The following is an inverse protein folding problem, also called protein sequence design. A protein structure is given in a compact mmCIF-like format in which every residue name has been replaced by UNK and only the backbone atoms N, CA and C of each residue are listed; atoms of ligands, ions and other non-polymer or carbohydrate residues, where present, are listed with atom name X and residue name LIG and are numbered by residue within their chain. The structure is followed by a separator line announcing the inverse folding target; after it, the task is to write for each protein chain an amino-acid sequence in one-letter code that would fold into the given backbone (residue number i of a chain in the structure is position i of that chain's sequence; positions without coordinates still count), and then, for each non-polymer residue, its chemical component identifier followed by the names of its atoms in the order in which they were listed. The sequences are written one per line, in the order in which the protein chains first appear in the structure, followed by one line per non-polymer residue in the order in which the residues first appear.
data_IF_835665235304
#
_entry.id   IF_835665235304
#
_cell.length_a   1.000
_cell.length_b   1.000
_cell.length_c   1.000
_cell.angle_alpha   90.00
_cell.angle_beta   90.00
_cell.angle_gamma   90.00
#
_symmetry.space_group_name_H-M   'P 1'
#
loop_
_entity.id
_entity.type
_entity.pdbx_description
1 polymer ?
#
# COMPACT_ATOMS: atom_id res chain seq x y z
N UNK A 1 0.99 9.01 17.34
CA UNK A 1 1.11 8.75 15.90
C UNK A 1 0.14 8.25 15.62
N UNK A 2 -1.15 7.99 14.85
CA UNK A 2 -1.62 7.14 14.35
C UNK A 2 -1.31 6.21 13.18
N UNK A 3 -2.29 5.42 13.24
CA UNK A 3 -2.28 4.10 12.16
C UNK A 3 -3.21 4.27 11.26
N UNK A 4 -3.12 4.41 9.59
CA UNK A 4 -3.91 4.56 8.87
C UNK A 4 -3.60 3.26 8.15
N UNK A 5 -4.87 2.02 8.29
CA UNK A 5 -4.46 1.10 7.49
C UNK A 5 -5.36 1.03 6.24
N UNK A 6 -4.92 0.99 5.28
CA UNK A 6 -6.21 1.70 4.21
C UNK A 6 -5.80 0.21 2.77
N UNK A 7 -6.57 0.21 2.12
CA UNK A 7 -6.49 -0.89 0.99
C UNK A 7 -7.30 -0.06 0.16
N UNK A 8 -7.09 -0.64 -1.30
CA UNK A 8 -7.14 0.10 -2.70
C UNK A 8 -7.93 -0.57 -3.47
N UNK A 9 -9.25 -0.41 -3.84
CA UNK A 9 -9.47 -1.49 -5.47
C UNK A 9 -9.04 -0.82 -7.03
N UNK A 10 -9.10 -1.39 -7.54
CA UNK A 10 -8.44 -0.80 -8.89
C UNK A 10 -8.78 -1.51 -10.22
N UNK A 11 -8.94 -0.47 -11.18
CA UNK A 11 -9.74 -1.24 -12.69
C UNK A 11 -8.01 -1.19 -13.53
N UNK A 12 -8.51 -1.82 -14.18
CA UNK A 12 -7.30 -1.75 -15.28
C UNK A 12 -7.73 -1.99 -16.74
N UNK A 13 -6.92 -1.77 -17.67
CA UNK A 13 -7.21 -2.03 -18.98
C UNK A 13 -8.15 -3.82 -19.79
N UNK A 14 -9.04 -3.12 -19.99
CA UNK A 14 -9.90 -4.63 -20.77
C UNK A 14 -9.14 -5.74 -21.67
N UNK A 15 -8.15 -4.94 -22.59
CA UNK A 15 -7.52 -5.19 -23.41
C UNK A 15 -5.97 -4.86 -23.60
N UNK A 16 -5.18 -5.45 -24.35
CA UNK A 16 -3.85 -5.41 -24.57
C UNK A 16 -3.04 -4.09 -25.21
N UNK A 17 -4.12 -3.74 -26.10
CA UNK A 17 -3.92 -1.92 -26.79
C UNK A 17 -4.58 -0.85 -25.80
N UNK A 18 -5.08 -1.03 -25.45
CA UNK A 18 -5.20 -0.06 -24.18
C UNK A 18 -4.35 -0.04 -22.96
N UNK A 19 -3.88 -1.02 -22.63
CA UNK A 19 -3.06 -0.99 -21.49
C UNK A 19 -1.47 -0.56 -22.16
N UNK A 20 -1.60 -0.22 -23.67
CA UNK A 20 -0.04 -0.33 -24.42
C UNK A 20 -0.31 1.13 -24.42
N UNK A 21 -1.51 1.91 -24.36
CA UNK A 21 -1.70 3.32 -25.00
C UNK A 21 -1.92 4.25 -23.82
N UNK A 22 -2.06 3.49 -22.26
CA UNK A 22 -1.77 4.40 -21.51
C UNK A 22 -0.96 4.78 -20.46
N UNK A 23 -0.31 5.30 -19.81
CA UNK A 23 1.09 5.41 -18.83
C UNK A 23 0.15 4.72 -17.75
N UNK A 24 -0.70 4.91 -16.99
CA UNK A 24 -1.48 4.35 -15.97
C UNK A 24 -1.93 2.62 -16.02
N UNK A 25 -1.58 1.55 -15.16
CA UNK A 25 -1.97 0.63 -15.16
C UNK A 25 -3.06 0.01 -14.48
N UNK A 26 -3.14 0.80 -13.25
CA UNK A 26 -4.41 0.62 -12.26
C UNK A 26 -4.80 1.63 -11.79
N UNK A 27 -5.93 2.18 -12.22
CA UNK A 27 -6.97 3.35 -11.75
C UNK A 27 -7.53 2.80 -10.42
N UNK A 28 -7.49 3.56 -9.69
CA UNK A 28 -8.01 3.56 -8.45
C UNK A 28 -9.20 4.39 -8.65
N UNK A 29 -10.16 3.14 -8.00
CA UNK A 29 -11.57 3.11 -7.98
C UNK A 29 -12.41 2.92 -7.05
N UNK A 30 -11.84 2.98 -5.77
CA UNK A 30 -12.24 2.36 -4.33
C UNK A 30 -11.03 3.10 -3.26
N UNK A 31 -11.56 3.86 -2.08
CA UNK A 31 -10.41 4.05 -1.02
C UNK A 31 -11.22 3.78 -0.20
N UNK A 32 -10.54 2.43 0.88
CA UNK A 32 -11.19 1.90 1.88
C UNK A 32 -10.03 2.38 3.20
N UNK A 33 -10.64 2.80 4.48
CA UNK A 33 -9.11 2.80 5.38
C UNK A 33 -10.10 2.95 6.88
N UNK A 34 -9.53 2.89 7.67
CA UNK A 34 -9.29 2.97 9.56
C UNK A 34 -8.13 3.36 9.82
N UNK A 35 -8.72 4.36 10.95
CA UNK A 35 -7.57 5.00 11.64
C UNK A 35 -7.49 4.30 12.87
N UNK A 36 -6.17 3.74 13.65
CA UNK A 36 -6.32 3.65 14.57
C UNK A 36 -5.28 4.32 15.30
N UNK A 37 -5.54 4.21 16.87
CA UNK A 37 -4.82 4.94 17.61
C UNK A 37 -3.43 4.33 17.78
N UNK A 38 -2.45 5.27 18.93
CA UNK A 38 -1.15 4.55 19.42
C UNK A 38 -1.72 3.14 20.10
N UNK A 39 -3.06 2.76 21.31
CA UNK A 39 -3.71 1.97 21.79
C UNK A 39 -3.90 0.79 20.84
N UNK A 40 -3.88 0.95 19.42
CA UNK A 40 -4.93 -0.02 18.50
C UNK A 40 -6.40 0.34 18.75
N UNK A 41 -6.96 1.17 19.21
CA UNK A 41 -8.23 1.60 19.34
C UNK A 41 -8.81 2.33 18.12
N UNK A 42 -9.94 1.83 17.39
CA UNK A 42 -10.40 2.24 16.34
C UNK A 42 -11.30 3.84 16.59
N UNK A 43 -10.25 4.66 15.87
CA UNK A 43 -10.68 6.26 15.80
C UNK A 43 -11.65 6.78 14.74
N UNK A 44 -11.60 5.75 13.58
CA UNK A 44 -12.23 6.61 12.75
C UNK A 44 -12.41 5.93 11.17
N UNK A 45 -12.82 5.72 10.11
CA UNK A 45 -13.13 4.90 8.99
C UNK A 45 -13.22 6.25 7.96
N UNK A 46 -12.59 5.93 6.72
CA UNK A 46 -12.56 6.76 5.24
C UNK A 46 -13.03 5.41 4.23
N UNK A 47 -14.16 5.73 3.61
CA UNK A 47 -14.45 4.77 2.45
C UNK A 47 -15.07 6.07 1.19
N UNK A 48 -14.86 5.63 0.04
CA UNK A 48 -15.62 6.63 -1.09
C UNK A 48 -15.09 5.55 -2.47
N UNK A 49 -16.18 5.61 -3.29
CA UNK A 49 -16.10 5.07 -4.29
C UNK A 49 -15.61 5.82 -5.36
N UNK A 50 -14.92 5.88 -6.60
CA UNK A 50 -14.42 7.28 -7.46
C UNK A 50 -14.56 6.63 -8.74
N UNK A 51 -14.93 7.71 -9.72
CA UNK A 51 -15.37 7.63 -10.89
C UNK A 51 -14.20 7.19 -11.58
N UNK A 52 -13.58 6.34 -12.43
CA UNK A 52 -12.91 6.00 -13.28
C UNK A 52 -12.60 7.10 -14.55
N UNK A 53 -11.50 7.94 -15.00
CA UNK A 53 -11.53 8.66 -16.17
C UNK A 53 -10.34 8.18 -17.06
N UNK A 54 -9.89 6.98 -17.04
CA UNK A 54 -8.69 6.58 -17.56
C UNK A 54 -9.27 5.08 -18.46
N UNK A 55 -10.09 3.90 -17.88
CA UNK A 55 -10.83 3.04 -17.99
C UNK A 55 -12.18 3.08 -17.96
N UNK A 56 -12.78 3.04 -19.32
CA UNK A 56 -13.91 3.91 -19.28
C UNK A 56 -14.83 2.02 -19.17
N UNK A 57 -14.40 1.20 -19.80
CA UNK A 57 -15.01 -0.26 -19.19
C UNK A 57 -14.44 -0.89 -17.85
N UNK A 58 -15.20 -1.36 -17.15
CA UNK A 58 -14.67 -2.52 -16.33
C UNK A 58 -14.16 -4.31 -16.70
N UNK A 59 -12.82 -4.17 -16.15
CA UNK A 59 -12.00 -5.43 -16.60
C UNK A 59 -12.66 -6.56 -15.89
N UNK A 60 -13.15 -7.52 -16.51
CA UNK A 60 -13.76 -8.83 -16.27
C UNK A 60 -13.30 -9.08 -14.70
N UNK A 61 -11.82 -9.44 -14.68
CA UNK A 61 -11.55 -10.41 -13.54
C UNK A 61 -11.79 -9.32 -12.34
N UNK A 62 -11.53 -7.63 -12.85
CA UNK A 62 -12.06 -6.93 -11.73
C UNK A 62 -13.57 -6.60 -10.82
N UNK A 63 -14.12 -6.82 -12.01
CA UNK A 63 -15.62 -6.39 -11.55
C UNK A 63 -16.26 -7.65 -11.38
N UNK A 64 -15.80 -8.92 -11.93
CA UNK A 64 -16.09 -10.26 -10.75
C UNK A 64 -15.60 -10.35 -9.50
N UNK A 65 -13.91 -9.83 -9.06
CA UNK A 65 -13.24 -9.80 -7.84
C UNK A 65 -14.13 -9.30 -7.00
N UNK A 66 -14.12 -7.63 -7.45
CA UNK A 66 -14.86 -6.85 -6.09
C UNK A 66 -16.45 -6.57 -6.19
N UNK A 67 -17.58 -7.22 -7.01
CA UNK A 67 -18.63 -6.86 -7.41
C UNK A 67 -19.29 -5.88 -7.64
N UNK A 68 -18.07 -4.92 -8.30
CA UNK A 68 -18.74 -3.08 -8.53
C UNK A 68 -18.92 -3.19 -10.57
N UNK A 69 -20.01 -2.40 -10.89
CA UNK A 69 -20.58 -2.58 -11.75
C UNK A 69 -19.90 -1.10 -12.31
N UNK A 70 -19.33 -0.46 -13.49
CA UNK A 70 -18.78 0.83 -14.21
C UNK A 70 -20.35 1.55 -13.64
N UNK A 71 -21.42 1.48 -14.32
CA UNK A 71 -22.94 2.26 -13.71
C UNK A 71 -22.72 2.53 -12.19
N UNK A 72 -21.55 2.27 -11.21
CA UNK A 72 -22.32 2.63 -9.93
C UNK A 72 -21.09 3.45 -9.73
N UNK A 73 -19.78 3.42 -10.57
CA UNK A 73 -19.27 4.52 -10.28
C UNK A 73 -19.57 5.95 -11.13
N UNK A 74 -20.45 6.21 -12.33
CA UNK A 74 -20.33 7.08 -13.24
C UNK A 74 -20.61 8.63 -12.36
N UNK A 75 -21.50 8.20 -11.30
CA UNK A 75 -21.74 9.53 -10.30
C UNK A 75 -21.06 9.92 -9.31
N UNK A 76 -19.57 9.01 -9.02
CA UNK A 76 -18.75 9.26 -8.27
C UNK A 76 -17.86 9.93 -8.30
N UNK A 77 -17.19 10.91 -7.42
CA UNK A 77 -16.04 11.89 -7.69
C UNK A 77 -15.25 11.87 -8.36
N UNK A 78 -14.17 12.41 -8.69
CA UNK A 78 -12.84 12.13 -8.68
C UNK A 78 -11.83 11.87 -8.22
N UNK A 79 -10.71 10.82 -8.64
CA UNK A 79 -9.43 10.63 -7.81
C UNK A 79 -8.41 11.25 -7.35
N UNK A 80 -8.68 12.87 -7.71
CA UNK A 80 -8.32 13.85 -7.17
C UNK A 80 -8.99 14.45 -5.97
N UNK A 81 -10.04 14.47 -6.26
CA UNK A 81 -11.01 14.67 -4.95
C UNK A 81 -11.22 13.90 -3.80
N UNK A 82 -11.24 12.36 -4.00
CA UNK A 82 -11.21 11.52 -3.34
C UNK A 82 -9.64 11.90 -2.16
N UNK A 83 -8.43 11.65 -3.00
CA UNK A 83 -7.40 11.44 -2.94
C UNK A 83 -7.01 12.79 -1.75
N UNK A 84 -7.20 14.14 -2.22
CA UNK A 84 -7.20 15.29 -0.93
C UNK A 84 -8.05 14.72 0.01
N UNK A 85 -9.25 14.81 -0.25
CA UNK A 85 -9.86 14.40 1.75
C UNK A 85 -9.42 13.08 2.05
N UNK A 86 -8.62 11.82 1.35
CA UNK A 86 -8.78 10.95 2.12
C UNK A 86 -7.38 11.56 2.73
N UNK A 87 -6.40 12.25 1.99
CA UNK A 87 -4.90 12.87 3.03
C UNK A 87 -5.27 14.17 3.90
N UNK A 88 -6.15 14.50 3.53
CA UNK A 88 -6.93 15.53 4.79
C UNK A 88 -7.56 15.02 6.00
N UNK A 89 -8.18 13.67 5.91
CA UNK A 89 -8.53 12.84 7.01
C UNK A 89 -7.70 12.05 7.64
N UNK A 90 -6.61 12.01 6.75
CA UNK A 90 -5.14 10.83 7.51
C UNK A 90 -4.51 12.03 8.54
N UNK A 91 -4.75 13.24 8.31
CA UNK A 91 -3.74 14.03 9.30
C UNK A 91 -2.57 14.88 8.95
N UNK A 92 -1.44 14.81 10.52
CA UNK A 92 -0.36 15.54 10.28
C UNK A 92 0.46 14.12 10.87
N UNK A 93 0.35 13.51 11.59
CA UNK A 93 1.06 12.60 12.79
C UNK A 93 0.85 10.96 12.66
N UNK A 94 0.87 10.26 11.59
CA UNK A 94 0.57 9.12 10.89
C UNK A 94 1.31 7.99 10.59
N UNK A 95 1.06 7.04 10.46
CA UNK A 95 1.98 6.09 9.60
C UNK A 95 1.08 4.95 8.82
N UNK A 96 1.04 4.79 7.37
CA UNK A 96 0.42 3.72 6.56
C UNK A 96 0.49 2.84 7.32
N UNK A 97 -0.30 1.61 7.06
CA UNK A 97 -0.33 0.06 6.98
C UNK A 97 -1.06 -0.38 6.09
N UNK A 98 -0.56 -1.28 5.20
CA UNK A 98 -1.18 -1.66 4.36
C UNK A 98 -0.82 -3.51 4.03
N UNK A 99 -1.63 -4.44 3.19
CA UNK A 99 -1.62 -5.64 3.35
C UNK A 99 -0.67 -6.13 2.02
N UNK A 100 0.34 -5.69 2.43
CA UNK A 100 1.89 -6.03 1.09
C UNK A 100 1.82 -4.41 1.12
N UNK A 101 2.68 -4.52 -0.37
CA UNK A 101 2.84 -2.79 -0.37
C UNK A 101 2.63 -2.61 -1.87
N UNK A 102 1.87 -3.22 -2.00
CA UNK A 102 1.11 -2.56 -3.66
C UNK A 102 0.34 -0.99 -3.04
N UNK A 103 -0.67 -1.34 -2.44
CA UNK A 103 -1.41 0.10 -2.28
C UNK A 103 -0.67 1.35 -2.13
N UNK A 104 -0.16 1.45 -1.74
CA UNK A 104 1.25 2.56 -1.02
C UNK A 104 1.87 3.12 -2.50
N UNK A 105 2.38 2.33 -3.00
CA UNK A 105 3.12 2.08 -4.60
C UNK A 105 1.89 2.58 -5.76
N UNK A 106 0.00 2.01 -5.44
CA UNK A 106 -0.34 2.61 -6.65
C UNK A 106 -1.31 3.83 -6.19
N UNK A 107 -1.14 3.58 -4.56
CA UNK A 107 -1.53 5.60 -4.68
C UNK A 107 -0.64 6.37 -5.26
N UNK A 108 0.33 6.41 -5.23
CA UNK A 108 1.37 7.46 -5.41
C UNK A 108 1.56 7.30 -6.90
N UNK A 109 1.51 6.09 -7.49
CA UNK A 109 1.29 6.79 -9.28
C UNK A 109 -0.33 6.77 -9.49
N UNK A 110 -1.01 7.39 -8.87
CA UNK A 110 -2.44 7.77 -9.22
C UNK A 110 -2.24 9.14 -8.92
N UNK A 111 -1.84 9.46 -7.90
CA UNK A 111 -1.29 10.97 -7.25
C UNK A 111 -0.49 11.47 -8.37
N UNK A 112 1.06 10.90 -9.39
CA UNK A 112 1.73 11.49 -9.70
C UNK A 112 1.06 11.63 -11.67
N UNK A 113 -0.18 10.24 -11.68
CA UNK A 113 -1.03 10.75 -12.99
C UNK A 113 -1.81 11.65 -13.13
N UNK A 114 -2.26 12.25 -12.31
CA UNK A 114 -3.42 13.61 -11.94
C UNK A 114 -2.35 14.65 -11.48
N UNK A 115 -1.29 14.66 -11.59
CA UNK A 115 0.01 15.68 -11.07
C UNK A 115 -0.62 16.11 -9.95
N UNK A 116 -0.55 15.63 -8.61
CA UNK A 116 -1.12 15.99 -7.53
C UNK A 116 0.09 16.24 -6.99
N UNK A 117 0.31 17.22 -5.98
CA UNK A 117 0.78 16.91 -4.49
C UNK A 117 1.08 15.59 -4.20
N UNK A 118 2.46 15.20 -4.07
CA UNK A 118 3.34 13.61 -3.65
C UNK A 118 2.78 13.83 -2.23
N UNK A 119 2.70 12.40 -1.70
CA UNK A 119 2.32 11.95 -0.17
C UNK A 119 3.93 12.32 0.27
N UNK A 120 5.10 12.01 -0.10
CA UNK A 120 6.64 12.60 0.33
C UNK A 120 7.23 12.61 -0.87
N UNK A 121 8.44 13.64 -0.75
CA UNK A 121 9.39 13.50 -2.11
C UNK A 121 10.28 12.67 -1.75
N UNK A 122 10.31 11.66 -0.63
CA UNK A 122 11.52 10.96 -0.29
C UNK A 122 10.73 9.52 -0.46
N UNK A 123 11.45 8.53 0.20
CA UNK A 123 11.22 6.98 0.35
C UNK A 123 10.41 7.18 1.49
N UNK A 124 9.16 6.49 1.43
CA UNK A 124 8.11 6.34 2.75
C UNK A 124 8.00 5.19 3.18
N UNK A 125 8.17 5.19 4.61
CA UNK A 125 8.33 4.05 5.43
C UNK A 125 6.79 4.14 6.09
N UNK A 126 6.36 2.60 6.17
CA UNK A 126 5.46 1.84 6.63
C UNK A 126 5.68 1.01 6.78
N UNK A 127 4.40 0.58 7.76
CA UNK A 127 3.58 -1.24 7.74
C UNK A 127 3.20 -2.02 6.74
N UNK A 128 3.72 -3.08 6.32
CA UNK A 128 3.76 -3.93 5.43
C UNK A 128 3.46 -4.96 6.19
N UNK A 129 1.63 -5.14 6.32
CA UNK A 129 0.94 -5.94 7.79
C UNK A 129 1.08 -7.47 7.14
N UNK A 130 1.11 -7.93 6.00
CA UNK A 130 1.46 -9.24 5.85
C UNK A 130 2.89 -9.98 6.23
N UNK A 131 3.90 -8.85 5.80
CA UNK A 131 5.32 -8.97 6.62
C UNK A 131 4.81 -9.18 7.88
N UNK A 132 4.58 -8.18 8.79
CA UNK A 132 4.63 -8.64 10.18
C UNK A 132 3.96 -9.81 10.39
N UNK A 133 2.97 -10.23 9.92
CA UNK A 133 2.14 -11.30 10.07
C UNK A 133 2.86 -12.96 9.57
N UNK A 134 3.53 -12.41 8.71
CA UNK A 134 4.64 -13.43 8.21
C UNK A 134 5.55 -13.60 9.56
N UNK A 135 6.05 -12.74 10.22
CA UNK A 135 6.86 -12.66 11.10
C UNK A 135 6.45 -13.16 12.40
N UNK A 136 5.33 -12.71 12.96
CA UNK A 136 4.89 -13.13 14.06
C UNK A 136 4.17 -14.68 13.85
N UNK A 137 3.56 -14.91 13.32
CA UNK A 137 2.96 -16.56 13.36
C UNK A 137 3.23 -17.32 11.87
N UNK A 138 4.32 -17.04 11.00
CA UNK A 138 4.86 -18.12 10.11
C UNK A 138 5.89 -17.50 10.17
N UNK A 139 6.84 -18.45 8.39
CA UNK A 139 7.84 -18.40 8.28
C UNK A 139 8.11 -16.93 7.59
N UNK A 140 9.15 -16.07 7.93
CA UNK A 140 8.90 -14.59 7.13
C UNK A 140 9.39 -14.55 6.13
N UNK A 141 9.63 -15.66 5.15
CA UNK A 141 9.36 -15.35 4.01
C UNK A 141 8.24 -15.97 3.25
N UNK A 142 7.03 -16.18 4.14
CA UNK A 142 6.03 -16.54 3.33
C UNK A 142 4.90 -15.67 3.90
N UNK A 143 4.37 -15.42 2.66
CA UNK A 143 3.46 -14.33 2.54
C UNK A 143 1.94 -15.24 2.21
N UNK A 144 1.11 -14.74 2.87
CA UNK A 144 -0.26 -15.52 3.17
C UNK A 144 -1.44 -14.55 2.48
N UNK A 145 -2.56 -14.82 2.30
CA UNK A 145 -3.74 -14.10 1.93
C UNK A 145 -4.51 -13.44 2.87
N UNK A 146 -4.76 -12.09 2.88
CA UNK A 146 -5.97 -11.44 4.22
C UNK A 146 -6.68 -12.63 4.54
N UNK A 147 -7.32 -13.08 3.87
CA UNK A 147 -8.14 -14.08 4.14
C UNK A 147 -8.40 -15.40 5.10
N UNK A 148 -6.44 -15.84 4.79
CA UNK A 148 -6.23 -16.86 5.51
C UNK A 148 -5.67 -16.27 7.02
N UNK A 149 -4.58 -14.86 6.94
CA UNK A 149 -4.42 -14.38 8.13
C UNK A 149 -5.51 -13.98 9.09
N UNK A 150 -7.38 -13.92 8.49
CA UNK A 150 -8.38 -13.64 9.76
C UNK A 150 -9.05 -14.82 9.82
N UNK A 151 -8.60 -15.90 9.08
CA UNK A 151 -9.03 -17.46 9.37
C UNK A 151 -7.98 -17.81 10.87
N UNK A 152 -6.73 -17.75 10.73
CA UNK A 152 -5.84 -18.38 11.39
C UNK A 152 -5.71 -17.37 12.88
N UNK A 153 -6.36 -16.11 13.03
CA UNK A 153 -5.98 -15.56 13.98
C UNK A 153 -8.02 -15.46 14.69
N UNK A 154 -8.72 -16.35 14.04
CA UNK A 154 -9.83 -16.67 14.54
C UNK A 154 -10.55 -14.99 14.63
N UNK A 155 -10.48 -14.12 13.66
CA UNK A 155 -11.15 -12.69 13.34
C UNK A 155 -12.39 -13.43 12.77
N UNK A 156 -13.92 -12.87 13.34
CA UNK A 156 -14.71 -12.63 12.90
C UNK A 156 -15.07 -12.05 11.71
N UNK A 157 -15.74 -13.02 10.82
CA UNK A 157 -16.11 -12.50 9.34
C UNK A 157 -17.36 -11.72 9.06
N UNK A 158 -17.25 -10.40 9.21
CA UNK A 158 -18.60 -9.42 9.57
C UNK A 158 -19.12 -9.14 7.99
N UNK A 159 -18.24 -8.81 7.25
CA UNK A 159 -18.15 -8.03 6.22
C UNK A 159 -17.47 -8.51 4.96
N UNK A 160 -18.19 -8.95 4.03
CA UNK A 160 -17.25 -9.33 2.55
C UNK A 160 -15.71 -9.02 2.30
N UNK A 161 -15.06 -9.85 1.76
CA UNK A 161 -13.60 -9.67 1.56
C UNK A 161 -13.43 -8.75 -0.13
N UNK A 162 -12.75 -8.45 -0.39
CA UNK A 162 -12.68 -7.59 -1.79
C UNK A 162 -13.43 -6.35 -2.02
N UNK A 163 -13.15 -5.60 -0.87
CA UNK A 163 -14.02 -4.25 -0.95
C UNK A 163 -12.73 -3.52 0.23
N UNK A 164 -12.51 -2.47 -0.28
CA UNK A 164 -11.62 -1.52 0.23
C UNK A 164 -11.89 -1.38 1.61
N UNK A 165 -12.77 -0.96 2.23
CA UNK A 165 -13.10 -0.86 3.33
C UNK A 165 -12.80 -1.98 4.35
N UNK A 166 -13.31 -3.34 3.82
CA UNK A 166 -13.34 -4.82 4.46
C UNK A 166 -12.26 -4.90 4.50
N UNK A 167 -11.16 -4.64 3.39
CA UNK A 167 -9.87 -5.53 3.36
C UNK A 167 -8.99 -4.32 4.55
N UNK A 168 -9.31 -3.45 4.77
CA UNK A 168 -8.92 -2.46 5.59
C UNK A 168 -9.16 -2.57 7.00
N UNK A 169 -10.46 -2.86 7.14
CA UNK A 169 -10.83 -2.97 8.25
C UNK A 169 -10.22 -4.52 8.73
N UNK A 170 -10.02 -5.70 8.16
CA UNK A 170 -9.32 -6.51 8.56
C UNK A 170 -8.17 -6.81 9.24
N UNK A 171 -7.59 -5.83 7.83
CA UNK A 171 -6.09 -5.59 8.48
C UNK A 171 -5.61 -5.41 9.43
N UNK A 172 -6.40 -4.06 9.76
CA UNK A 172 -6.65 -3.57 11.39
C UNK A 172 -6.80 -4.45 12.35
N UNK A 173 -7.64 -5.51 12.43
CA UNK A 173 -7.87 -6.15 13.25
C UNK A 173 -6.81 -7.27 13.66
N UNK A 174 -6.23 -7.67 12.09
CA UNK A 174 -4.53 -7.87 12.16
C UNK A 174 -3.83 -7.84 13.25
N UNK A 175 -3.50 -6.20 13.01
CA UNK A 175 -2.44 -5.38 13.71
C UNK A 175 -2.99 -5.42 15.25
N UNK A 176 -4.79 -5.24 15.72
CA UNK A 176 -4.85 -5.46 16.93
C UNK A 176 -4.24 -6.67 17.46
N UNK A 177 -4.12 -8.27 16.94
CA UNK A 177 -3.45 -9.49 17.70
C UNK A 177 -2.34 -9.29 17.89
N UNK A 178 -1.27 -8.50 17.21
CA UNK A 178 0.20 -8.60 17.51
C UNK A 178 0.25 -8.27 19.16
N UNK A 179 0.79 -9.09 20.03
CA UNK A 179 0.83 -8.72 21.45
C UNK A 179 2.26 -8.38 21.54
N UNK A 180 3.02 -8.96 20.69
CA UNK A 180 4.64 -8.45 20.95
C UNK A 180 4.44 -7.07 20.19
N UNK A 181 4.75 -5.54 20.70
CA UNK A 181 5.26 -4.66 20.25
C UNK A 181 6.43 -4.15 19.38
N UNK A 182 7.24 -5.32 19.77
CA UNK A 182 8.64 -5.21 18.81
C UNK A 182 8.53 -5.46 17.48
N UNK A 183 7.35 -6.30 16.95
CA UNK A 183 6.96 -6.40 15.78
C UNK A 183 6.78 -5.15 14.97
N UNK A 184 6.45 -4.24 15.63
CA UNK A 184 6.89 -2.88 14.65
C UNK A 184 7.92 -2.25 14.58
N UNK A 185 9.07 -2.53 15.33
CA UNK A 185 10.34 -2.60 14.90
C UNK A 185 10.96 -3.35 13.25
N UNK A 186 10.04 -3.75 12.58
CA UNK A 186 10.09 -4.49 11.53
C UNK A 186 9.57 -4.06 9.95
N UNK A 187 9.51 -2.56 10.16
CA UNK A 187 8.75 -1.66 9.52
C UNK A 187 9.25 -2.13 7.75
N UNK A 188 8.48 -1.83 7.18
CA UNK A 188 8.59 -1.06 5.46
C UNK A 188 9.02 -0.13 4.80
N UNK A 189 9.63 -0.19 3.63
CA UNK A 189 10.16 0.68 2.70
C UNK A 189 8.81 1.14 1.32
N UNK A 190 8.32 1.88 1.15
CA UNK A 190 8.15 1.90 -0.45
C UNK A 190 8.90 2.80 -1.21
N UNK A 191 9.24 2.23 -2.52
CA UNK A 191 10.34 2.23 -3.17
C UNK A 191 10.07 2.96 -4.42
N UNK A 192 8.37 3.68 -4.54
CA UNK A 192 8.24 4.04 -6.01
C UNK A 192 9.27 5.37 -5.99
N UNK A 193 9.54 6.08 -4.43
CA UNK A 193 10.36 7.33 -4.74
C UNK A 193 11.83 6.96 -3.86
N UNK A 194 12.46 6.59 -4.81
CA UNK A 194 13.97 6.51 -4.35
C UNK A 194 14.87 7.41 -4.12
N UNK A 195 15.93 7.24 -2.84
CA UNK A 195 16.86 8.54 -3.00
C UNK A 195 17.40 8.67 -4.02
N UNK A 196 17.58 10.11 -4.56
CA UNK A 196 17.62 10.68 -5.25
C UNK A 196 19.36 10.86 -5.23
N UNK A 197 19.73 11.19 -3.94
CA UNK A 197 21.34 11.32 -3.99
C UNK A 197 21.94 10.26 -2.70
N UNK A 198 23.44 10.39 -2.37
CA UNK A 198 23.84 9.41 -1.48
C UNK A 198 23.55 10.08 -0.20
N UNK A 199 23.21 11.25 0.32
CA UNK A 199 22.84 11.57 1.57
C UNK A 199 21.72 10.78 1.52
N UNK A 200 20.85 10.99 1.15
CA UNK A 200 19.30 9.97 0.93
C UNK A 200 19.19 9.02 1.36
N UNK A 201 20.41 7.94 1.07
CA UNK A 201 20.41 6.74 1.37
C UNK A 201 20.03 5.77 2.44
N UNK A 202 18.86 4.95 2.61
CA UNK A 202 18.63 4.61 3.96
C UNK A 202 19.47 3.25 4.04
N UNK A 203 20.01 3.11 5.17
CA UNK A 203 20.48 2.25 5.65
C UNK A 203 20.46 1.65 7.18
N UNK A 204 19.95 0.85 7.09
CA UNK A 204 19.02 0.13 8.59
C UNK A 204 19.20 -1.38 8.49
N UNK A 205 20.01 -1.19 9.96
CA UNK A 205 20.20 -3.18 10.65
C UNK A 205 19.13 -3.21 11.60
N UNK A 206 18.46 -4.03 10.67
CA UNK A 206 17.43 -4.92 11.70
C UNK A 206 17.60 -5.85 12.95
N UNK A 207 17.11 -6.67 12.93
CA UNK A 207 17.95 -7.62 14.41
C UNK A 207 18.33 -9.00 13.32
N UNK A 208 18.03 -9.18 12.14
CA UNK A 208 17.98 -10.50 11.86
C UNK A 208 18.46 -9.97 10.51
N UNK A 209 18.84 -9.03 9.43
CA UNK A 209 18.84 -8.65 8.51
C UNK A 209 19.47 -7.16 8.42
N UNK A 210 20.62 -7.07 6.89
CA UNK A 210 20.43 -5.57 6.65
C UNK A 210 19.80 -4.96 5.83
N UNK A 211 18.88 -3.52 5.93
CA UNK A 211 18.17 -3.12 4.04
C UNK A 211 18.91 -1.59 4.04
N UNK A 212 19.20 -2.00 2.79
CA UNK A 212 19.61 -1.26 2.14
C UNK A 212 18.93 -0.64 1.13
N UNK A 213 18.74 1.35 0.62
CA UNK A 213 17.89 1.40 -0.23
C UNK A 213 18.97 2.78 -0.97
N UNK A 214 19.10 2.66 -2.02
CA UNK A 214 20.74 3.14 -2.63
C UNK A 214 19.83 3.99 -3.56
N UNK A 215 20.40 5.27 -3.76
CA UNK A 215 19.47 6.17 -4.72
C UNK A 215 19.79 5.69 -6.30
N UNK A 216 18.83 5.45 -7.36
CA UNK A 216 19.07 5.26 -8.83
C UNK A 216 20.81 5.76 -9.50
N UNK A 217 21.53 4.62 -10.17
CA UNK A 217 22.37 4.91 -10.83
C UNK A 217 21.95 4.66 -12.50
N UNK A 218 22.93 5.47 -13.12
CA UNK A 218 22.78 5.96 -14.31
C UNK A 218 22.81 4.47 -15.19
N UNK A 219 23.63 3.37 -14.47
CA UNK A 219 23.83 2.04 -15.68
C UNK A 219 24.86 1.12 -14.37
N UNK A 220 24.65 -0.09 -14.63
CA UNK A 220 25.01 -1.40 -13.83
C UNK A 220 26.48 -0.85 -13.28
N UNK A 221 27.47 -0.39 -14.13
CA UNK A 221 28.74 -0.55 -13.85
C UNK A 221 29.01 0.73 -12.73
N UNK A 222 28.29 1.98 -12.72
CA UNK A 222 28.33 2.49 -12.00
C UNK A 222 27.60 2.28 -10.53
N UNK A 223 26.50 1.07 -10.17
CA UNK A 223 26.83 1.06 -9.08
C UNK A 223 27.42 -0.12 -9.06
N UNK A 224 27.96 -0.60 -9.43
CA UNK A 224 29.27 -1.95 -9.57
C UNK A 224 30.48 -1.13 -8.78
N UNK A 225 30.65 0.19 -8.95
CA UNK A 225 31.66 0.54 -8.66
C UNK A 225 31.54 1.61 -7.21
N UNK A 226 30.24 1.51 -6.75
CA UNK A 226 30.11 2.14 -5.64
C UNK A 226 30.38 1.07 -4.57
N UNK A 227 31.15 1.49 -3.50
CA UNK A 227 31.59 1.00 -2.40
C UNK A 227 29.92 0.19 -1.23
N UNK A 228 29.21 0.84 -1.04
CA UNK A 228 28.18 0.76 -0.45
C UNK A 228 27.30 -0.36 -0.93
N UNK A 229 27.03 -0.18 -2.30
CA UNK A 229 26.42 -1.26 -2.90
C UNK A 229 27.16 -2.60 -3.13
N UNK A 230 28.84 -2.96 -3.73
CA UNK A 230 29.24 -4.14 -3.44
C UNK A 230 29.29 -4.83 -2.45
N UNK A 231 29.46 -3.74 -0.92
CA UNK A 231 29.67 -4.44 0.43
C UNK A 231 28.29 -4.88 0.55
N UNK A 232 27.64 -4.65 0.51
CA UNK A 232 25.89 -4.58 0.79
C UNK A 232 25.72 -6.38 0.40
N UNK A 233 25.39 -7.71 1.50
CA UNK A 233 25.26 -8.63 1.31
C UNK A 233 23.57 -8.39 1.15
N UNK A 234 23.44 -9.37 0.10
CA UNK A 234 21.86 -10.16 -0.30
C UNK A 234 21.70 -10.98 0.75
N UNK A 235 20.41 -11.29 1.86
CA UNK A 235 20.80 -12.41 2.21
C UNK A 235 19.65 -12.95 1.80
#
# INVERSE_FOLDING_TARGET
MNYIVFDLEWNQAADLKTRRENSLLFEIIEIGAVKLNEKNELIGHFHELIKPQVFHAMNQVTGELIHLKMEQLENCRSFPEVAEDFLAWCGSDYIFCTWGNLDLTELQKNMDYYNMTPVSEKTIWFYDVQKLFSIAYEDRTIRRTLQYAVEYLDIEKNVAFHRAYADAYYTAEVIKRFTDKSIFDNFSFDTYRVPRNKSEEIKIQFADYFKYISRKFPHKLAAMADRDVINTKCY
#
